data_IF_226012136606
#
_entry.id   IF_226012136606
#
_cell.length_a   1.000
_cell.length_b   1.000
_cell.length_c   1.000
_cell.angle_alpha   90.00
_cell.angle_beta   90.00
_cell.angle_gamma   90.00
#
_symmetry.space_group_name_H-M   'P 1'
#
loop_
_entity.id
_entity.type
_entity.pdbx_description
1 polymer ?
#
# COMPACT_ATOMS: atom_id res chain seq x y z
N UNK A 1 -0.77 10.70 -0.17
CA UNK A 1 -1.14 9.43 -0.73
C UNK A 1 -2.16 8.82 -0.20
N UNK A 2 -1.71 7.77 1.35
CA UNK A 2 -2.63 7.19 2.18
C UNK A 2 -3.86 7.87 2.63
N UNK A 3 -3.98 9.06 2.90
CA UNK A 3 -5.35 9.72 3.37
C UNK A 3 -6.26 9.74 1.87
N UNK A 4 -5.78 9.86 0.77
CA UNK A 4 -6.63 9.52 -0.65
C UNK A 4 -7.09 8.22 -0.64
N UNK A 5 -6.13 7.07 -0.75
CA UNK A 5 -6.23 5.68 -0.61
C UNK A 5 -7.59 5.36 0.15
N UNK A 6 -7.28 5.93 1.59
CA UNK A 6 -8.18 5.61 2.64
C UNK A 6 -9.44 6.62 2.22
N UNK A 7 -9.85 7.56 1.83
CA UNK A 7 -11.32 8.38 1.92
C UNK A 7 -12.05 8.05 0.13
N UNK A 8 -11.13 6.87 -0.37
CA UNK A 8 -11.83 6.00 -1.38
C UNK A 8 -12.28 5.27 -1.43
N UNK A 9 -11.02 4.25 -0.33
CA UNK A 9 -12.11 2.84 0.03
C UNK A 9 -13.11 3.04 1.02
N UNK A 10 -13.08 3.78 1.91
CA UNK A 10 -14.13 4.46 3.20
C UNK A 10 -15.53 4.99 2.37
N UNK A 11 -15.23 5.62 1.04
CA UNK A 11 -16.29 6.25 0.24
C UNK A 11 -17.79 5.29 0.45
N UNK A 12 -18.96 5.89 0.69
CA UNK A 12 -20.04 5.30 1.08
C UNK A 12 -20.30 3.44 2.43
N UNK A 13 -19.30 3.72 2.91
CA UNK A 13 -19.00 2.99 4.29
C UNK A 13 -18.92 4.18 5.60
N UNK A 14 -19.40 3.78 6.60
CA UNK A 14 -20.01 4.52 8.01
C UNK A 14 -18.29 4.00 8.62
N UNK A 15 -17.73 5.60 8.68
CA UNK A 15 -16.76 5.34 9.45
C UNK A 15 -16.76 5.13 11.20
N UNK A 16 -17.53 5.12 11.72
CA UNK A 16 -18.33 5.00 13.08
C UNK A 16 -17.70 3.76 13.12
N UNK A 17 -18.13 2.52 12.55
CA UNK A 17 -18.04 1.59 12.74
C UNK A 17 -16.42 1.00 12.60
N UNK A 18 -15.33 1.66 12.43
CA UNK A 18 -14.19 1.04 11.96
C UNK A 18 -13.20 1.57 13.78
N UNK A 19 -12.57 0.27 14.44
CA UNK A 19 -12.26 0.11 15.87
C UNK A 19 -10.43 0.51 15.50
N UNK A 20 -10.13 0.33 14.23
CA UNK A 20 -8.55 0.00 14.48
C UNK A 20 -8.37 0.71 12.76
N UNK A 21 -6.89 1.21 12.68
CA UNK A 21 -6.15 2.00 11.35
C UNK A 21 -4.63 1.37 11.73
N UNK A 22 -4.14 0.57 10.83
CA UNK A 22 -3.19 0.23 10.07
C UNK A 22 -2.46 0.97 9.24
N UNK A 23 -0.94 1.72 9.33
CA UNK A 23 -0.57 2.20 8.39
C UNK A 23 0.59 1.84 8.29
N UNK A 24 0.58 2.04 7.13
CA UNK A 24 2.31 1.06 6.61
C UNK A 24 3.05 1.64 5.86
N UNK A 25 3.98 2.03 6.40
CA UNK A 25 5.19 3.08 5.29
C UNK A 25 6.70 2.64 5.48
N UNK A 26 7.37 2.75 4.26
CA UNK A 26 8.88 2.66 4.58
C UNK A 26 9.66 4.30 4.53
N UNK A 27 8.67 5.10 4.21
CA UNK A 27 9.14 7.00 4.25
C UNK A 27 7.87 7.30 5.01
N UNK A 28 7.64 7.31 5.84
CA UNK A 28 6.97 7.79 6.61
C UNK A 28 7.41 9.66 6.85
N UNK A 29 6.34 10.26 7.15
CA UNK A 29 7.05 12.20 7.23
C UNK A 29 7.33 11.91 8.45
N UNK A 30 6.51 11.56 9.62
CA UNK A 30 7.48 11.66 10.75
C UNK A 30 7.62 10.25 11.46
N UNK A 31 9.07 10.64 12.18
CA UNK A 31 9.66 9.05 13.03
C UNK A 31 9.32 8.85 14.45
N UNK A 32 9.07 9.53 14.81
CA UNK A 32 8.47 9.38 15.91
C UNK A 32 7.35 9.77 16.59
N UNK A 33 6.45 11.14 15.92
CA UNK A 33 4.81 11.25 15.88
C UNK A 33 4.16 10.09 15.02
N UNK A 34 3.40 9.60 15.61
CA UNK A 34 2.60 8.42 15.30
C UNK A 34 1.80 8.95 13.87
N UNK A 35 2.06 8.70 12.34
CA UNK A 35 1.39 8.78 10.80
C UNK A 35 0.28 8.39 11.03
N UNK A 36 -0.06 7.00 11.47
CA UNK A 36 -1.67 6.66 11.78
C UNK A 36 -2.33 7.50 11.87
N UNK A 37 -2.33 8.66 13.01
CA UNK A 37 -2.98 9.47 13.54
C UNK A 37 -3.20 10.36 12.50
N UNK A 38 -1.90 10.82 11.56
CA UNK A 38 -2.30 12.19 11.14
C UNK A 38 -3.73 11.05 9.96
N UNK A 39 -3.74 9.90 9.18
CA UNK A 39 -4.06 9.35 8.72
C UNK A 39 -5.63 9.44 8.76
N UNK A 40 -5.83 8.83 10.35
CA UNK A 40 -6.94 8.50 10.79
C UNK A 40 -7.70 10.16 11.02
N UNK A 41 -7.22 11.00 11.55
CA UNK A 41 -7.63 12.66 11.21
C UNK A 41 -8.32 12.84 9.78
N UNK A 42 -7.38 12.84 9.14
CA UNK A 42 -7.30 13.53 7.71
C UNK A 42 -8.23 12.28 7.24
N UNK A 43 -8.56 11.38 7.26
CA UNK A 43 -10.06 10.07 7.34
C UNK A 43 -11.22 10.23 8.04
N UNK A 44 -11.06 11.57 8.75
CA UNK A 44 -12.27 11.53 9.26
C UNK A 44 -12.93 10.54 10.44
N UNK A 45 -11.83 9.51 11.11
CA UNK A 45 -12.07 8.25 11.19
C UNK A 45 -12.56 9.00 13.11
N UNK A 46 -13.61 8.33 13.89
CA UNK A 46 -13.58 8.05 15.16
C UNK A 46 -12.59 8.46 16.05
N UNK A 47 -12.12 9.42 16.85
CA UNK A 47 -10.84 9.23 17.71
C UNK A 47 -10.94 8.14 18.81
N UNK A 48 -11.78 7.39 18.80
CA UNK A 48 -11.54 5.88 19.79
C UNK A 48 -11.20 4.76 18.99
N UNK A 49 -10.27 4.92 18.41
CA UNK A 49 -9.79 3.89 17.53
C UNK A 49 -8.28 3.40 17.82
N UNK A 50 -8.17 2.29 17.48
CA UNK A 50 -6.48 1.65 18.07
C UNK A 50 -6.01 1.84 16.45
N UNK A 51 -5.21 2.89 16.39
CA UNK A 51 -4.03 3.29 15.63
C UNK A 51 -2.38 2.97 15.73
N UNK A 52 -2.04 2.84 14.74
CA UNK A 52 -0.83 1.51 14.70
C UNK A 52 -0.12 2.28 13.33
N UNK A 53 1.20 2.21 13.49
CA UNK A 53 2.27 2.05 12.59
C UNK A 53 3.35 1.39 12.11
N UNK A 54 3.37 0.36 10.81
CA UNK A 54 4.22 -0.44 10.17
C UNK A 54 4.95 0.25 9.38
N UNK A 55 6.74 -0.12 9.59
CA UNK A 55 7.27 0.52 8.62
C UNK A 55 8.54 -0.20 8.77
N UNK A 56 9.65 0.12 7.93
CA UNK A 56 10.86 -0.20 8.01
C UNK A 56 11.46 -1.81 7.18
N UNK A 57 10.29 -2.06 6.90
CA UNK A 57 10.15 -3.32 5.59
C UNK A 57 8.98 -3.11 4.96
N UNK A 58 9.49 -3.40 3.38
CA UNK A 58 8.38 -3.52 2.31
C UNK A 58 7.54 -4.41 2.32
N UNK A 59 7.54 -5.56 3.31
CA UNK A 59 6.34 -6.35 4.31
C UNK A 59 5.50 -5.51 4.74
N UNK A 60 5.94 -4.10 4.84
CA UNK A 60 4.80 -3.46 6.29
C UNK A 60 3.49 -3.30 5.91
N UNK A 61 3.25 -3.27 4.39
CA UNK A 61 1.51 -3.38 4.01
C UNK A 61 0.96 -4.70 4.18
N UNK A 62 2.04 -5.99 3.86
CA UNK A 62 1.22 -7.62 4.22
C UNK A 62 1.31 -7.94 5.87
N UNK A 63 2.23 -6.87 6.24
CA UNK A 63 2.78 -7.26 8.16
C UNK A 63 0.97 -6.34 8.62
N UNK A 64 0.82 -5.60 7.98
CA UNK A 64 -0.36 -4.49 8.66
C UNK A 64 -1.94 -5.49 8.08
N UNK A 65 -2.13 -5.98 6.78
CA UNK A 65 -2.66 -6.66 6.44
C UNK A 65 -3.18 -8.38 7.02
N UNK A 66 -1.88 -8.67 7.49
CA UNK A 66 -2.00 -9.56 8.75
C UNK A 66 -2.61 -9.69 9.69
N UNK A 67 -2.14 -8.32 10.67
CA UNK A 67 -2.48 -7.63 11.75
C UNK A 67 -3.65 -7.43 12.17
N UNK A 68 -3.95 -6.82 10.88
CA UNK A 68 -6.15 -6.01 10.56
C UNK A 68 -6.36 -7.33 10.70
N UNK A 69 -6.51 -8.56 10.05
CA UNK A 69 -7.40 -9.86 9.77
C UNK A 69 -7.48 -10.66 11.09
N UNK A 70 -6.30 -10.40 11.96
CA UNK A 70 -6.09 -11.01 13.42
C UNK A 70 -7.46 -10.42 14.46
N UNK A 71 -6.82 -9.17 14.16
CA UNK A 71 -7.98 -8.40 15.05
C UNK A 71 -9.10 -8.14 14.72
N UNK A 72 -9.54 -8.64 14.09
CA UNK A 72 -11.06 -8.67 13.40
C UNK A 72 -11.53 -9.87 13.71
N UNK A 73 -10.41 -10.80 13.48
CA UNK A 73 -10.86 -12.42 14.04
C UNK A 73 -11.15 -12.33 15.46
N UNK A 74 -10.03 -12.20 16.05
CA UNK A 74 -10.35 -12.07 16.99
C UNK A 74 -11.39 -11.22 18.30
N UNK A 75 -12.69 -11.01 17.47
CA UNK A 75 -13.41 -10.24 17.77
C UNK A 75 -13.73 -8.86 18.72
N UNK A 76 -12.79 -8.10 19.13
CA UNK A 76 -13.05 -6.81 19.58
C UNK A 76 -12.78 -5.30 18.71
N UNK A 77 -12.40 -6.04 17.14
CA UNK A 77 -12.75 -4.92 16.25
C UNK A 77 -13.45 -5.57 15.29
N UNK A 78 -14.42 -4.71 15.16
CA UNK A 78 -15.83 -4.99 13.53
C UNK A 78 -14.95 -4.71 12.36
N UNK A 79 -13.75 -3.16 12.50
CA UNK A 79 -13.42 -3.47 11.21
C UNK A 79 -12.29 -2.35 11.50
N UNK A 80 -11.04 -2.61 10.71
CA UNK A 80 -10.07 -2.18 10.50
C UNK A 80 -9.35 -1.91 9.16
N UNK A 81 -8.88 -0.32 9.28
CA UNK A 81 -8.62 0.16 8.04
C UNK A 81 -7.34 -0.43 8.29
N UNK A 82 -6.94 -0.43 6.69
CA UNK A 82 -5.71 -1.15 6.48
C UNK A 82 -4.97 0.19 5.06
N UNK A 83 -4.00 0.78 5.53
CA UNK A 83 -3.58 1.93 4.34
C UNK A 83 -1.89 1.95 4.59
N UNK A 84 -1.36 1.40 3.17
CA UNK A 84 0.25 1.23 3.02
C UNK A 84 0.19 2.63 1.68
N UNK A 85 0.56 3.14 2.31
CA UNK A 85 1.30 4.35 1.33
C UNK A 85 3.13 4.77 1.11
N UNK A 86 3.86 4.42 0.20
CA UNK A 86 5.08 4.94 0.50
C UNK A 86 5.65 5.63 -0.99
N UNK A 87 6.85 6.18 -0.83
CA UNK A 87 7.50 7.01 -2.06
C UNK A 87 9.02 6.75 -1.73
N UNK A 88 9.11 5.64 -2.93
CA UNK A 88 10.68 5.25 -3.30
C UNK A 88 11.40 5.71 -3.85
N UNK A 89 12.38 6.76 -2.77
CA UNK A 89 13.70 7.77 -3.41
C UNK A 89 14.78 7.02 -3.87
N UNK A 90 14.52 6.94 -5.44
CA UNK A 90 16.30 6.40 -6.03
C UNK A 90 17.46 7.72 -5.89
N UNK A 91 18.51 6.91 -6.16
CA UNK A 91 19.85 8.47 -6.43
C UNK A 91 19.61 8.00 -7.84
N UNK A 92 19.58 10.02 -7.96
CA UNK A 92 19.62 10.09 -9.50
C UNK A 92 21.06 8.62 -10.33
N UNK A 93 20.26 8.49 -11.63
CA UNK A 93 21.24 8.02 -12.72
C UNK A 93 21.40 6.70 -12.43
N UNK A 94 21.09 6.05 -11.00
CA UNK A 94 20.71 4.64 -10.59
C UNK A 94 19.45 4.15 -11.30
N UNK A 95 19.95 2.35 -11.24
CA UNK A 95 18.75 1.52 -11.60
C UNK A 95 18.10 1.58 -11.13
N UNK A 96 17.90 1.87 -10.07
CA UNK A 96 17.03 2.04 -9.63
C UNK A 96 15.91 3.15 -9.72
N UNK A 97 16.05 4.10 -9.77
CA UNK A 97 15.42 4.92 -10.62
C UNK A 97 14.28 5.44 -11.47
N UNK A 98 14.89 3.89 -12.45
CA UNK A 98 13.68 3.34 -13.26
C UNK A 98 12.66 2.71 -12.64
N UNK A 99 12.94 2.00 -11.79
CA UNK A 99 12.35 0.93 -11.11
C UNK A 99 11.34 1.16 -9.79
N UNK A 100 11.60 2.51 -9.16
CA UNK A 100 11.10 2.99 -7.83
C UNK A 100 10.15 3.86 -8.29
N UNK A 101 9.04 3.36 -7.42
CA UNK A 101 7.43 4.63 -7.53
C UNK A 101 6.98 5.03 -6.23
N UNK A 102 5.45 5.03 -6.40
CA UNK A 102 5.19 6.08 -5.25
C UNK A 102 3.64 5.66 -5.80
N UNK A 103 3.09 4.98 -4.65
CA UNK A 103 1.71 4.87 -4.48
C UNK A 103 0.92 4.61 -3.11
N UNK A 104 -0.53 4.60 -3.05
CA UNK A 104 -0.93 4.14 -1.54
C UNK A 104 -1.99 3.16 -2.15
N UNK A 105 -2.63 2.51 -1.51
CA UNK A 105 -3.77 1.27 -1.61
C UNK A 105 -4.59 1.24 -0.02
N UNK A 106 -5.73 1.02 0.01
CA UNK A 106 -6.37 1.09 1.13
C UNK A 106 -7.64 -0.09 1.05
N UNK A 107 -7.31 -0.77 2.41
CA UNK A 107 -8.22 -2.36 2.35
C UNK A 107 -9.26 -2.18 3.72
N UNK A 108 -10.69 -1.89 3.72
CA UNK A 108 -11.26 -2.29 4.93
C UNK A 108 -11.91 -3.97 5.22
N UNK A 109 -11.08 -4.04 6.07
CA UNK A 109 -10.84 -5.78 6.66
C UNK A 109 -12.47 -5.56 7.83
N UNK A 110 -12.93 -6.84 7.83
CA UNK A 110 -13.95 -7.02 8.71
C UNK A 110 -14.34 -8.40 8.19
N UNK A 111 -15.75 -8.31 8.67
CA UNK A 111 -16.54 -9.78 8.83
C UNK A 111 -18.00 -9.88 8.03
N UNK A 112 -18.51 -8.64 7.90
CA UNK A 112 -19.74 -8.86 6.95
C UNK A 112 -19.71 -8.01 6.15
N UNK A 113 -20.26 -8.55 4.78
CA UNK A 113 -20.15 -8.13 3.53
C UNK A 113 -18.58 -7.76 2.68
N UNK A 114 -18.13 -8.71 3.15
CA UNK A 114 -16.79 -9.57 2.74
C UNK A 114 -16.67 -9.34 0.77
N UNK A 115 -15.83 -8.47 0.16
CA UNK A 115 -15.53 -8.93 -0.77
C UNK A 115 -14.72 -9.92 -1.35
N UNK A 116 -14.08 -10.13 -0.50
CA UNK A 116 -13.03 -11.85 -0.21
C UNK A 116 -12.73 -12.19 1.40
N UNK A 117 -12.93 -13.51 1.35
CA UNK A 117 -12.39 -14.08 2.33
C UNK A 117 -10.95 -14.63 2.32
N UNK A 118 -10.30 -14.03 3.19
CA UNK A 118 -9.21 -14.72 3.54
C UNK A 118 -9.32 -15.96 3.97
N UNK A 119 -8.47 -17.13 3.33
CA UNK A 119 -8.49 -18.17 3.70
C UNK A 119 -6.88 -18.85 4.69
N UNK A 120 -6.45 -19.03 4.28
CA UNK A 120 -5.04 -18.87 5.20
C UNK A 120 -3.87 -17.84 4.66
N UNK A 121 -2.51 -17.57 5.51
CA UNK A 121 -1.43 -17.21 5.07
C UNK A 121 -0.22 -17.98 5.54
N UNK A 122 1.32 -17.74 5.36
CA UNK A 122 2.41 -18.23 5.58
C UNK A 122 3.33 -17.15 5.16
N UNK A 123 4.45 -17.27 6.16
CA UNK A 123 5.46 -16.27 6.42
C UNK A 123 6.81 -17.05 6.92
N UNK A 124 7.77 -16.31 5.93
CA UNK A 124 9.33 -16.75 6.30
C UNK A 124 9.89 -15.37 6.79
N UNK A 125 11.10 -15.36 7.68
CA UNK A 125 11.39 -14.09 7.75
C UNK A 125 13.10 -14.78 7.47
N UNK A 126 13.82 -13.74 7.05
CA UNK A 126 15.84 -13.84 6.98
C UNK A 126 16.39 -12.74 7.04
N UNK A 127 17.07 -12.64 8.11
CA UNK A 127 18.02 -11.51 8.14
C UNK A 127 18.82 -11.41 6.57
N UNK A 128 18.95 -10.80 6.25
CA UNK A 128 19.63 -10.55 5.19
C UNK A 128 20.09 -9.21 4.66
N UNK A 129 20.85 -8.57 4.41
CA UNK A 129 21.43 -7.05 3.73
C UNK A 129 21.13 -7.24 2.54
N UNK A 130 19.71 -7.19 1.98
CA UNK A 130 19.99 -7.01 0.03
C UNK A 130 19.76 -5.72 0.10
N UNK A 131 18.71 -4.73 0.62
CA UNK A 131 18.50 -3.62 0.20
C UNK A 131 18.12 -3.20 1.59
N UNK A 132 18.73 -1.87 1.57
CA UNK A 132 18.27 -1.33 2.71
C UNK A 132 18.29 0.29 2.70
N UNK A 133 18.15 1.32 3.96
CA UNK A 133 18.16 2.58 4.09
C UNK A 133 18.63 2.66 5.20
N UNK A 134 19.61 3.14 6.10
CA UNK A 134 19.96 3.47 7.28
C UNK A 134 19.32 4.91 7.66
N UNK A 135 19.37 5.13 9.00
CA UNK A 135 18.21 6.21 9.35
C UNK A 135 19.04 7.59 8.58
N UNK A 136 20.32 7.93 8.56
CA UNK A 136 20.62 9.21 7.74
C UNK A 136 20.55 9.33 6.09
N UNK A 137 20.48 7.89 5.50
CA UNK A 137 20.48 7.62 4.17
C UNK A 137 19.07 8.52 3.64
N UNK A 138 19.08 9.18 2.34
CA UNK A 138 18.57 9.53 1.59
C UNK A 138 18.10 8.28 0.27
N UNK A 139 18.78 7.98 0.05
CA UNK A 139 18.45 7.14 -1.37
C UNK A 139 18.74 5.25 -0.80
N UNK A 140 18.17 4.62 -1.06
CA UNK A 140 18.24 3.13 -1.28
C UNK A 140 19.61 3.05 -1.84
N UNK A 141 20.08 2.09 -0.30
CA UNK A 141 21.41 1.20 -0.48
C UNK A 141 20.73 -0.22 -1.36
N UNK A 142 21.91 -0.70 -2.09
CA UNK A 142 21.33 -2.04 -2.52
C UNK A 142 23.19 -2.86 -2.53
N UNK A 143 23.15 -4.16 -2.54
CA UNK A 143 24.32 -4.96 -2.58
C UNK A 143 24.52 -5.79 -4.21
N UNK A 144 24.96 -6.79 -4.20
CA UNK A 144 25.08 -7.52 -5.32
C UNK A 144 23.99 -8.03 -5.91
N UNK A 145 23.89 -7.60 -7.25
CA UNK A 145 22.41 -8.48 -7.63
C UNK A 145 21.82 -9.75 -7.98
N UNK A 146 23.40 -10.76 -7.66
CA UNK A 146 23.07 -12.13 -7.93
C UNK A 146 22.91 -12.10 -6.21
N UNK A 147 23.45 -11.73 -5.30
CA UNK A 147 23.36 -12.09 -4.06
C UNK A 147 22.07 -11.71 -3.65
N UNK A 148 21.11 -10.75 -4.34
CA UNK A 148 19.96 -10.04 -3.60
C UNK A 148 19.23 -11.18 -4.24
N UNK A 149 19.14 -11.80 -5.49
CA UNK A 149 18.23 -12.28 -6.08
C UNK A 149 18.20 -13.48 -5.75
N UNK A 150 19.33 -14.54 -5.38
CA UNK A 150 19.47 -15.99 -5.41
C UNK A 150 19.56 -16.25 -3.82
N UNK A 151 20.03 -15.63 -3.32
CA UNK A 151 19.51 -15.31 -1.65
C UNK A 151 18.36 -15.18 -0.61
N UNK A 152 18.00 -13.91 -1.51
CA UNK A 152 16.75 -13.46 -0.68
C UNK A 152 15.75 -13.73 -1.81
N UNK A 153 15.06 -12.99 -2.49
CA UNK A 153 14.14 -12.96 -3.48
C UNK A 153 13.82 -14.66 -4.09
N UNK A 154 14.66 -14.97 -4.92
CA UNK A 154 14.28 -16.34 -5.72
C UNK A 154 14.22 -17.58 -4.70
N UNK A 155 14.91 -17.66 -3.56
CA UNK A 155 14.84 -18.58 -2.70
C UNK A 155 13.47 -18.98 -1.71
N UNK A 156 13.21 -17.20 -0.58
CA UNK A 156 11.94 -17.19 -0.04
C UNK A 156 10.67 -17.25 -0.46
N UNK A 157 10.81 -16.55 -1.55
CA UNK A 157 9.29 -16.61 -2.17
C UNK A 157 8.46 -17.57 -2.60
N UNK A 158 9.26 -18.39 -3.40
CA UNK A 158 8.89 -19.99 -3.72
C UNK A 158 8.79 -20.68 -2.62
N UNK A 159 9.17 -20.38 -1.46
CA UNK A 159 9.10 -21.50 -0.13
C UNK A 159 7.97 -20.89 0.15
N UNK A 160 7.74 -19.42 1.01
CA UNK A 160 6.42 -19.34 1.28
C UNK A 160 5.21 -19.64 0.62
N UNK A 161 5.30 -19.67 -0.57
CA UNK A 161 4.26 -19.79 -1.67
C UNK A 161 3.48 -21.40 -1.68
N UNK A 162 4.97 -22.51 -1.92
CA UNK A 162 4.76 -23.87 -1.84
C UNK A 162 4.04 -24.07 -0.52
N UNK A 163 4.72 -23.60 0.77
CA UNK A 163 4.31 -24.15 1.57
C UNK A 163 2.71 -23.82 2.41
N UNK A 164 2.24 -23.05 1.80
CA UNK A 164 0.87 -22.07 1.68
C UNK A 164 0.05 -23.20 1.18
N UNK A 165 0.59 -23.65 -0.39
CA UNK A 165 0.06 -24.22 -1.42
C UNK A 165 -0.34 -25.82 -0.88
N UNK A 166 1.01 -26.17 -0.26
CA UNK A 166 0.94 -28.01 -0.29
C UNK A 166 0.42 -27.95 1.55
N UNK A 167 -0.17 -27.09 2.37
CA UNK A 167 -1.01 -27.12 3.15
C UNK A 167 -2.51 -27.33 2.97
N UNK A 168 -2.68 -26.75 1.71
CA UNK A 168 -4.43 -26.50 1.13
C UNK A 168 -4.13 -27.86 0.07
N UNK A 169 -3.17 -28.39 0.23
CA UNK A 169 -3.06 -29.22 -1.64
C UNK A 169 -3.67 -28.91 -2.33
N UNK A 170 -3.42 -27.56 -2.57
CA UNK A 170 -3.41 -26.34 -3.58
C UNK A 170 -2.68 -26.49 -5.24
N UNK A 171 -2.89 -26.15 -6.31
CA UNK A 171 -1.78 -26.38 -7.77
C UNK A 171 -1.81 -24.95 -8.46
N UNK A 172 -1.15 -24.34 -9.01
CA UNK A 172 -0.74 -23.29 -9.93
C UNK A 172 -2.16 -23.12 -10.16
N UNK A 173 -3.20 -24.06 -11.22
CA UNK A 173 -4.43 -24.35 -11.67
C UNK A 173 -5.15 -23.67 -10.91
N UNK A 174 -5.13 -23.77 -9.81
CA UNK A 174 -6.50 -23.59 -8.77
C UNK A 174 -6.52 -22.12 -8.83
N UNK A 175 -5.35 -21.06 -8.82
CA UNK A 175 -5.87 -20.05 -8.75
C UNK A 175 -6.23 -19.54 -10.00
N UNK A 176 -7.05 -18.06 -10.09
CA UNK A 176 -7.26 -17.42 -11.15
C UNK A 176 -6.34 -16.01 -11.35
N UNK A 177 -5.90 -15.78 -9.94
CA UNK A 177 -5.03 -14.56 -9.87
C UNK A 177 -3.80 -14.66 -9.00
N UNK A 178 -3.24 -14.39 -9.29
CA UNK A 178 -1.53 -14.51 -8.76
C UNK A 178 -0.45 -12.77 -8.82
N UNK A 179 -0.60 -12.53 -7.64
CA UNK A 179 -0.07 -11.49 -7.07
C UNK A 179 1.43 -11.75 -6.48
N UNK A 180 2.24 -11.57 -7.02
CA UNK A 180 3.85 -11.34 -7.03
C UNK A 180 3.91 -10.17 -7.08
N UNK A 181 5.18 -9.32 -5.55
CA UNK A 181 5.99 -8.78 -5.30
C UNK A 181 7.31 -9.27 -6.17
N UNK A 182 7.76 -8.48 -7.33
CA UNK A 182 8.88 -8.45 -7.66
C UNK A 182 9.96 -7.27 -7.68
N UNK A 183 11.44 -6.91 -7.65
CA UNK A 183 11.93 -6.02 -7.56
C UNK A 183 11.95 -5.74 -9.13
N UNK A 184 11.56 -6.00 -9.90
CA UNK A 184 12.07 -5.97 -11.70
C UNK A 184 10.83 -6.59 -12.46
N UNK A 185 10.05 -6.18 -13.41
CA UNK A 185 9.74 -6.77 -14.49
C UNK A 185 10.51 -8.48 -14.97
N UNK A 186 11.48 -8.73 -15.13
CA UNK A 186 12.18 -9.82 -15.50
C UNK A 186 12.03 -10.72 -14.36
N UNK A 187 12.60 -10.80 -13.32
CA UNK A 187 12.44 -11.19 -11.96
C UNK A 187 11.16 -11.65 -11.63
N UNK A 188 9.70 -10.48 -12.10
CA UNK A 188 8.40 -11.15 -12.03
C UNK A 188 7.79 -12.38 -12.70
N UNK A 189 7.98 -12.04 -13.79
CA UNK A 189 8.15 -13.04 -15.09
C UNK A 189 8.48 -14.67 -14.37
N UNK A 190 9.84 -14.24 -14.14
CA UNK A 190 10.67 -15.53 -13.85
C UNK A 190 10.18 -16.23 -12.32
N UNK A 191 9.90 -16.03 -11.50
CA UNK A 191 9.36 -16.05 -10.73
C UNK A 191 7.82 -17.05 -10.81
N UNK A 192 7.01 -16.22 -11.97
CA UNK A 192 5.93 -17.16 -11.85
C UNK A 192 5.89 -17.90 -12.84
N UNK A 193 6.59 -18.35 -13.39
CA UNK A 193 7.48 -19.79 -14.76
C UNK A 193 7.88 -20.10 -13.81
N UNK A 194 8.75 -19.88 -12.78
CA UNK A 194 9.25 -20.93 -11.98
C UNK A 194 8.09 -21.79 -10.72
N UNK A 195 7.44 -21.21 -10.54
CA UNK A 195 6.09 -21.60 -9.78
C UNK A 195 5.16 -22.48 -10.56
N UNK A 196 5.36 -22.60 -11.97
CA UNK A 196 4.53 -23.00 -13.02
C UNK A 196 3.30 -22.07 -13.40
N UNK A 197 2.71 -20.43 -13.17
CA UNK A 197 1.66 -19.68 -13.18
C UNK A 197 1.71 -19.31 -14.91
N UNK A 198 0.78 -19.21 -15.20
CA UNK A 198 0.81 -18.67 -16.75
C UNK A 198 0.74 -17.20 -16.40
N UNK A 199 1.44 -16.72 -17.28
CA UNK A 199 2.00 -15.34 -17.70
C UNK A 199 0.87 -14.42 -17.86
N UNK A 200 -0.40 -14.99 -18.66
CA UNK A 200 -0.92 -13.87 -19.83
C UNK A 200 -2.17 -14.01 -19.02
N UNK A 201 -2.85 -14.80 -18.34
CA UNK A 201 -3.99 -15.16 -17.66
C UNK A 201 -4.03 -14.62 -16.04
N UNK A 202 -3.45 -15.16 -15.22
CA UNK A 202 -2.84 -15.52 -14.20
C UNK A 202 -2.02 -14.65 -13.46
N UNK A 203 -1.11 -14.13 -14.07
CA UNK A 203 0.07 -13.46 -13.37
C UNK A 203 -0.73 -11.99 -13.50
N UNK A 204 -0.59 -11.27 -12.18
CA UNK A 204 -1.22 -9.85 -12.21
C UNK A 204 -0.17 -8.93 -12.45
N UNK A 205 -0.44 -8.22 -13.53
CA UNK A 205 0.50 -6.49 -14.16
C UNK A 205 1.21 -6.16 -12.80
N UNK A 206 2.36 -5.93 -12.99
CA UNK A 206 3.24 -5.63 -11.91
C UNK A 206 3.35 -3.66 -11.93
N UNK A 207 3.04 -2.70 -12.29
CA UNK A 207 2.52 -1.99 -12.50
C UNK A 207 3.91 -1.12 -12.93
N UNK A 208 5.44 -1.80 -13.26
CA UNK A 208 6.38 -1.36 -13.82
C UNK A 208 6.48 -0.58 -15.39
N UNK A 209 6.78 0.66 -15.14
CA UNK A 209 6.93 1.31 -16.49
C UNK A 209 5.57 2.15 -16.67
N UNK A 210 4.52 2.14 -15.38
CA UNK A 210 3.11 3.17 -14.68
C UNK A 210 3.43 3.66 -13.99
N UNK A 211 3.66 2.90 -12.98
CA UNK A 211 3.66 3.42 -11.55
C UNK A 211 4.82 3.03 -10.79
N UNK A 212 5.82 2.36 -11.27
CA UNK A 212 6.98 1.78 -10.52
C UNK A 212 6.31 1.10 -9.00
N UNK A 213 7.86 0.12 -8.91
CA UNK A 213 7.65 -0.28 -6.93
C UNK A 213 7.43 0.46 -6.25
N UNK A 214 6.24 0.43 -5.50
CA UNK A 214 5.77 1.15 -4.38
C UNK A 214 5.98 1.21 -3.22
N UNK A 215 7.12 0.39 -3.13
CA UNK A 215 7.63 -0.58 -1.38
C UNK A 215 6.60 -0.99 -0.96
N UNK A 216 6.59 -0.76 0.22
CA UNK A 216 5.39 -0.95 1.13
C UNK A 216 3.36 -0.91 0.94
N UNK A 217 3.32 -0.01 -0.25
CA UNK A 217 2.22 -0.38 -1.09
C UNK A 217 2.25 -1.66 -2.37
N UNK A 218 3.28 -1.49 -2.67
CA UNK A 218 2.91 -2.46 -4.17
C UNK A 218 2.14 -3.49 -4.07
N UNK A 219 2.49 -4.90 -2.99
CA UNK A 219 1.66 -5.77 -3.16
C UNK A 219 0.31 -4.98 -3.07
N UNK A 220 -0.47 -4.48 -1.78
CA UNK A 220 -1.23 -4.43 -1.88
C UNK A 220 -1.99 -3.49 -3.14
N UNK A 221 -1.26 -2.84 -4.06
CA UNK A 221 -2.08 -2.19 -4.80
C UNK A 221 -2.09 -3.17 -6.23
N UNK A 222 -1.28 -4.27 -5.70
CA UNK A 222 -1.53 -5.47 -6.98
C UNK A 222 -2.55 -6.27 -7.17
N UNK A 223 -2.77 -5.95 -5.32
CA UNK A 223 -3.92 -6.99 -5.16
C UNK A 223 -5.68 -6.35 -5.47
N UNK A 224 -5.41 -5.07 -4.62
CA UNK A 224 -6.43 -4.00 -5.62
C UNK A 224 -6.85 -4.37 -6.99
N UNK A 225 -5.67 -4.26 -7.78
CA UNK A 225 -5.80 -4.49 -9.22
C UNK A 225 -6.30 -5.92 -9.34
N UNK A 226 -6.00 -6.64 -8.79
CA UNK A 226 -6.36 -7.98 -9.29
C UNK A 226 -7.83 -8.09 -9.05
N UNK A 227 -8.27 -7.46 -8.01
CA UNK A 227 -9.87 -7.56 -7.15
C UNK A 227 -10.64 -6.90 -8.15
N UNK A 228 -10.28 -5.61 -8.93
CA UNK A 228 -10.93 -5.11 -9.70
C UNK A 228 -11.74 -6.43 -10.74
N UNK A 229 -11.21 -7.32 -11.55
CA UNK A 229 -11.04 -7.97 -12.50
C UNK A 229 -11.76 -9.37 -12.21
N UNK A 230 -11.61 -9.50 -10.96
CA UNK A 230 -11.75 -10.90 -10.03
C UNK A 230 -13.14 -10.83 -9.83
N UNK A 231 -13.77 -12.48 -10.29
CA UNK A 231 -15.06 -13.13 -10.27
C UNK A 231 -15.29 -13.77 -8.96
N UNK A 232 -17.01 -13.60 -8.84
CA UNK A 232 -17.09 -14.09 -7.30
C UNK A 232 -16.44 -15.84 -7.38
N UNK A 233 -16.10 -16.24 -6.51
CA UNK A 233 -15.06 -17.53 -6.48
C UNK A 233 -14.21 -18.11 -6.71
N UNK A 234 -13.58 -16.82 -7.36
CA UNK A 234 -12.00 -17.03 -7.54
C UNK A 234 -11.17 -16.78 -6.90
N UNK A 235 -9.93 -17.83 -6.60
CA UNK A 235 -8.72 -17.56 -5.44
C UNK A 235 -7.70 -16.94 -6.32
N UNK A 236 -7.11 -15.93 -5.23
CA UNK A 236 -6.10 -15.16 -5.53
C UNK A 236 -4.90 -15.49 -4.54
N UNK A 237 -3.90 -15.75 -4.81
CA UNK A 237 -2.62 -16.13 -4.09
C UNK A 237 -1.97 -14.38 -4.03
N UNK A 238 -1.87 -13.68 -3.12
CA UNK A 238 -0.72 -12.74 -2.73
C UNK A 238 0.45 -12.96 -1.97
N UNK A 239 1.70 -12.76 -2.80
CA UNK A 239 2.50 -13.32 -2.46
C UNK A 239 3.49 -12.16 -2.56
N UNK A 240 3.82 -11.21 -1.07
CA UNK A 240 5.20 -10.09 -0.78
C UNK A 240 6.66 -10.41 -0.51
N UNK A 241 7.38 -9.76 -1.08
CA UNK A 241 8.90 -9.83 0.09
C UNK A 241 9.73 -8.79 0.21
N UNK A 242 10.53 -8.69 1.40
CA UNK A 242 11.36 -7.65 1.75
C UNK A 242 11.88 -8.37 3.36
N UNK A 243 13.30 -8.80 2.86
CA UNK A 243 13.99 -9.53 4.05
C UNK A 243 13.11 -10.79 5.15
N UNK A 244 12.49 -11.34 3.87
CA UNK A 244 11.57 -12.57 3.96
C UNK A 244 10.27 -12.23 3.38
N UNK A 245 9.55 -13.27 3.10
CA UNK A 245 8.63 -13.74 2.05
C UNK A 245 7.15 -14.32 3.20
N UNK A 246 6.07 -13.10 2.66
CA UNK A 246 4.70 -13.33 3.18
C UNK A 246 3.77 -14.68 1.59
N UNK A 247 3.16 -15.02 2.07
CA UNK A 247 1.80 -15.33 0.75
C UNK A 247 0.66 -16.08 1.63
N UNK A 248 -0.81 -15.32 1.21
CA UNK A 248 -1.98 -15.26 1.70
C UNK A 248 -2.72 -16.10 0.04
N UNK A 249 -3.62 -16.37 0.64
CA UNK A 249 -4.84 -16.80 -0.31
C UNK A 249 -6.26 -16.35 0.55
N UNK A 250 -6.30 -15.67 -1.11
CA UNK A 250 -8.20 -15.27 -0.69
C UNK A 250 -8.80 -15.82 -1.54
N UNK A 251 -10.38 -15.60 -1.28
CA UNK A 251 -11.32 -16.39 -2.07
C UNK A 251 -12.52 -15.40 -2.00
N UNK A 252 -12.83 -14.91 -3.59
CA UNK A 252 -13.43 -13.15 -3.42
C UNK A 252 -15.04 -14.44 -3.25
N UNK A 253 -15.90 -13.60 -3.07
CA UNK A 253 -17.32 -13.61 -2.90
C UNK A 253 -18.50 -13.09 -3.46
N UNK A 254 -19.75 -13.50 -3.74
CA UNK A 254 -20.55 -12.23 -4.93
C UNK A 254 -20.78 -11.17 -4.36
N UNK A 255 -20.21 -10.54 -3.20
CA UNK A 255 -19.86 -9.25 -2.58
C UNK A 255 -19.10 -8.37 -3.96
N UNK A 256 -17.69 -9.09 -4.27
CA UNK A 256 -17.34 -8.39 -5.47
C UNK A 256 -18.37 -7.64 -6.49
N UNK A 257 -19.19 -8.26 -6.82
CA UNK A 257 -19.91 -7.55 -7.87
C UNK A 257 -20.72 -6.13 -7.27
N UNK A 258 -21.06 -6.38 -6.04
CA UNK A 258 -21.29 -4.80 -5.35
C UNK A 258 -20.87 -3.83 -5.53
N UNK A 259 -19.42 -4.05 -5.61
CA UNK A 259 -18.27 -2.83 -5.40
C UNK A 259 -17.95 -2.37 -6.54
N UNK A 260 -17.66 -3.21 -7.66
CA UNK A 260 -17.94 -3.15 -9.03
C UNK A 260 -17.33 -1.62 -9.70
N UNK A 261 -17.10 -1.03 -10.51
CA UNK A 261 -17.23 0.25 -11.17
C UNK A 261 -17.72 1.26 -10.05
N UNK A 262 -17.98 1.12 -8.60
CA UNK A 262 -18.42 2.36 -8.02
C UNK A 262 -17.09 2.66 -7.31
N UNK A 263 -16.16 2.02 -7.19
CA UNK A 263 -14.96 2.52 -6.69
C UNK A 263 -14.12 3.07 -7.71
N UNK A 264 -13.53 4.20 -7.27
CA UNK A 264 -12.52 4.57 -8.41
C UNK A 264 -11.29 3.78 -8.04
N UNK A 265 -10.60 2.85 -9.07
CA UNK A 265 -9.82 1.84 -9.07
C UNK A 265 -8.74 1.99 -9.36
N UNK A 266 -7.66 1.33 -9.06
CA UNK A 266 -6.22 1.41 -9.66
C UNK A 266 -5.90 1.89 -11.65
N UNK A 267 -7.10 1.26 -12.01
CA UNK A 267 -7.34 1.29 -13.62
C UNK A 267 -7.38 2.84 -13.63
N UNK A 268 -8.36 3.20 -13.47
CA UNK A 268 -9.36 4.95 -13.18
C UNK A 268 -8.31 6.08 -12.83
N UNK A 269 -7.03 5.53 -11.76
CA UNK A 269 -6.02 6.51 -11.63
C UNK A 269 -5.29 6.57 -12.34
N UNK A 270 -5.09 5.40 -12.67
CA UNK A 270 -3.78 4.96 -14.12
C UNK A 270 -3.97 6.19 -15.24
N UNK A 271 -5.31 5.96 -15.70
CA UNK A 271 -5.98 6.91 -16.74
C UNK A 271 -6.16 8.57 -16.77
N UNK A 272 -6.16 8.81 -14.90
CA UNK A 272 -6.41 9.96 -15.06
C UNK A 272 -4.66 10.59 -14.62
N UNK A 273 -3.71 10.29 -15.17
CA UNK A 273 -2.29 10.59 -14.86
C UNK A 273 -2.12 12.04 -15.56
N UNK A 274 -1.32 12.85 -15.34
CA UNK A 274 -0.63 13.79 -16.18
C UNK A 274 1.01 13.34 -16.45
N UNK A 275 1.86 13.70 -18.15
CA UNK A 275 3.48 13.29 -18.02
C UNK A 275 3.75 14.35 -17.29
N UNK A 276 5.13 14.32 -16.89
CA UNK A 276 6.05 15.58 -16.46
C UNK A 276 6.23 16.00 -17.87
N UNK A 277 6.59 17.64 -17.98
CA UNK A 277 7.25 17.81 -19.05
C UNK A 277 9.14 17.19 -19.45
N UNK A 278 9.45 16.82 -18.49
CA UNK A 278 10.57 16.59 -18.49
C UNK A 278 11.69 16.15 -17.16
N UNK A 279 12.73 15.65 -16.91
CA UNK A 279 12.97 15.22 -15.51
C UNK A 279 13.97 16.36 -14.96
N UNK A 280 14.11 17.64 -15.07
CA UNK A 280 14.42 18.78 -14.04
C UNK A 280 13.21 18.70 -13.36
N UNK A 281 11.84 18.83 -14.00
CA UNK A 281 10.70 18.94 -13.16
C UNK A 281 10.87 17.99 -11.91
N UNK A 282 10.78 16.53 -12.96
CA UNK A 282 10.62 15.70 -11.45
C UNK A 282 11.77 16.03 -10.17
N UNK A 283 13.23 16.01 -10.54
CA UNK A 283 13.90 16.20 -9.63
C UNK A 283 13.87 17.55 -8.88
N UNK A 284 12.87 18.69 -9.11
CA UNK A 284 12.63 20.00 -8.14
C UNK A 284 11.44 19.25 -7.42
N UNK A 285 10.74 18.22 -8.29
CA UNK A 285 9.13 18.21 -7.47
C UNK A 285 9.72 17.29 -6.32
N UNK A 286 10.71 16.28 -6.37
CA UNK A 286 11.53 15.36 -5.68
C UNK A 286 11.89 16.15 -4.18
N UNK A 287 12.26 17.31 -4.89
CA UNK A 287 13.49 18.04 -3.67
C UNK A 287 14.77 17.04 -4.20
N UNK A 288 15.47 16.67 -5.18
CA UNK A 288 16.83 16.25 -5.24
C UNK A 288 17.37 17.44 -6.00
N UNK A 289 16.79 18.42 -6.09
CA UNK A 289 17.67 19.89 -6.80
C UNK A 289 16.85 20.84 -6.28
N UNK A 290 17.37 21.50 -5.35
CA UNK A 290 16.83 23.02 -5.36
C UNK A 290 16.56 23.84 -5.85
N UNK A 291 15.11 24.43 -5.81
CA UNK A 291 14.47 25.71 -6.50
C UNK A 291 15.27 26.94 -6.23
N UNK A 292 15.88 27.73 -6.86
CA UNK A 292 16.36 29.14 -6.36
C UNK A 292 14.78 29.94 -5.75
N UNK A 293 15.10 30.37 -4.20
CA UNK A 293 14.48 30.44 -3.48
C UNK A 293 13.57 31.99 -4.64
N UNK A 294 12.18 31.58 -4.23
CA UNK A 294 11.32 32.41 -4.58
C UNK A 294 11.81 33.93 -4.20
N UNK A 295 11.91 35.18 -4.74
CA UNK A 295 12.65 36.49 -4.25
C UNK A 295 11.50 36.87 -3.57
N UNK A 296 10.36 36.78 -3.19
CA UNK A 296 9.04 37.84 -2.89
C UNK A 296 8.77 36.70 -1.51
N UNK A 297 8.48 35.64 -1.38
CA UNK A 297 7.90 35.01 -0.16
C UNK A 297 9.04 35.10 0.95
N UNK A 298 7.88 35.83 2.27
CA UNK A 298 8.33 35.30 3.50
C UNK A 298 8.74 33.99 3.69
N UNK A 299 9.25 33.55 4.33
CA UNK A 299 9.19 32.19 5.27
C UNK A 299 8.14 31.50 5.47
N UNK A 300 7.18 30.67 5.18
CA UNK A 300 5.86 30.09 5.81
C UNK A 300 6.39 30.19 7.37
N UNK A 301 5.21 31.11 8.25
CA UNK A 301 5.41 30.94 9.76
C UNK A 301 5.13 29.33 10.14
N UNK A 302 5.85 28.68 11.35
CA UNK A 302 5.16 27.45 11.46
C UNK A 302 3.91 28.06 12.21
N UNK A 303 2.94 26.70 11.81
CA UNK A 303 1.61 26.81 12.83
C UNK A 303 2.09 26.56 14.20
N UNK A 304 1.10 27.41 15.00
CA UNK A 304 1.09 27.21 16.43
C UNK A 304 0.75 25.42 16.41
N UNK A 305 1.45 24.54 17.26
CA UNK A 305 0.89 23.26 17.89
C UNK A 305 -0.33 23.09 18.37
N UNK A 306 -0.72 24.53 19.55
CA UNK A 306 -1.99 24.33 19.56
C UNK A 306 -3.04 24.33 19.09
N UNK A 307 -3.11 25.77 17.79
CA UNK A 307 -3.72 25.57 17.12
C UNK A 307 -3.75 25.09 16.10
N UNK A 308 -2.95 24.20 15.61
CA UNK A 308 -2.94 22.62 14.82
C UNK A 308 -4.37 21.60 15.11
N UNK A 309 -4.07 21.46 16.61
CA UNK A 309 -4.88 20.53 17.62
C UNK A 309 -6.38 21.19 17.83
N UNK A 310 -6.36 22.35 18.05
CA UNK A 310 -7.69 23.30 17.87
C UNK A 310 -9.03 23.61 16.74
N UNK A 311 -8.21 23.36 15.78
CA UNK A 311 -8.16 23.01 13.67
C UNK A 311 -8.26 21.98 13.69
N UNK A 312 -8.31 21.03 14.04
CA UNK A 312 -7.94 19.37 13.43
C UNK A 312 -8.69 19.25 12.60
N UNK A 313 -10.63 19.77 12.73
CA UNK A 313 -11.62 19.60 12.31
C UNK A 313 -11.68 20.28 10.76
N UNK A 314 -11.28 21.65 10.90
CA UNK A 314 -10.91 22.59 9.65
C UNK A 314 -9.81 22.01 8.87
N UNK A 315 -8.60 21.79 9.66
CA UNK A 315 -7.11 21.65 8.66
C UNK A 315 -6.72 20.14 8.12
N UNK A 316 -7.75 19.72 8.90
CA UNK A 316 -7.17 17.90 8.48
C UNK A 316 -8.49 17.08 7.78
N UNK A 317 -9.57 17.59 8.72
CA UNK A 317 -11.21 16.51 8.56
C UNK A 317 -11.86 17.54 7.19
N UNK A 318 -11.25 18.65 6.83
CA UNK A 318 -11.97 19.77 6.10
C UNK A 318 -13.49 19.28 6.43
N UNK A 319 -13.45 19.29 7.59
CA UNK A 319 -14.81 19.85 8.35
C UNK A 319 -15.50 21.49 7.39
N UNK A 320 -16.73 21.42 6.78
CA UNK A 320 -17.15 22.56 6.83
C UNK A 320 -18.44 23.17 7.84
N UNK A 321 -18.80 24.37 7.84
CA UNK A 321 -19.86 24.61 9.19
C UNK A 321 -20.68 25.29 7.70
N UNK A 322 -22.01 24.81 8.10
CA UNK A 322 -23.18 25.55 7.71
C UNK A 322 -24.05 26.27 8.77
N UNK A 323 -24.27 27.67 8.82
CA UNK A 323 -25.14 28.71 9.26
C UNK A 323 -26.48 28.17 9.63
N UNK A 324 -26.83 28.07 10.69
CA UNK A 324 -27.94 27.58 11.41
C UNK A 324 -29.05 28.50 10.82
N UNK A 325 -28.64 30.07 10.47
CA UNK A 325 -30.11 30.76 10.73
C UNK A 325 -30.21 30.93 8.84
N UNK A 326 -28.73 31.07 8.06
CA UNK A 326 -29.34 31.02 6.70
C UNK A 326 -29.35 29.83 5.68
N UNK A 327 -28.38 28.65 6.62
CA UNK A 327 -28.41 27.60 5.65
C UNK A 327 -27.07 27.66 4.54
N UNK A 328 -26.19 28.97 4.92
CA UNK A 328 -25.17 29.10 3.58
C UNK A 328 -23.90 28.23 4.55
N UNK A 329 -23.56 27.35 3.45
CA UNK A 329 -22.27 26.81 3.65
C UNK A 329 -20.87 26.96 3.20
N UNK A 330 -19.87 27.17 4.47
CA UNK A 330 -18.69 27.24 4.47
C UNK A 330 -17.89 26.43 4.39
N UNK A 331 -17.15 26.00 3.45
CA UNK A 331 -16.53 24.89 3.20
C UNK A 331 -14.59 25.59 2.92
#
# INVERSE_FOLDING_TARGET
MGVAAANNCLSNFSREDIGALYFASTTPPYREKSNASIVAAASDLPSDIFAMDFANSLRAGTNALKSAIDAVSAGPTRQALVVASDLRVAQPRSELEAICGDGAAALLIGNSNIIAEFEDCYSVSQEILDIWKAESDTFIRTWEDRFIAEEGYLKLLPQAISKLMDKHNLKANDFAKVVLYAPDARRHQEMARKLGFDLKSQLQDPLFGKVGNTGAAFAVMMLVAALEEAKPGDRILLANYGNGADAFIFRTTQEIENIRGKKRGIKSYLDSKKLLPDYETYLTWRGLIDKAPPVRRPAFRTPSPAAMLREVGKNLRFHGTKCKQCGYPQY
#
